data_IF_489557221310
#
_entry.id   IF_489557221310
#
_cell.length_a   1.000
_cell.length_b   1.000
_cell.length_c   1.000
_cell.angle_alpha   90.00
_cell.angle_beta   90.00
_cell.angle_gamma   90.00
#
_symmetry.space_group_name_H-M   'P 1'
#
loop_
_entity.id
_entity.type
_entity.pdbx_description
1 polymer ?
#
# COMPACT_ATOMS: atom_id res chain seq x y z
N UNK A 1 34.83 0.43 -28.34
CA UNK A 1 34.84 -0.27 -27.54
C UNK A 1 34.62 -0.16 -26.31
N UNK A 2 35.25 0.67 -25.41
CA UNK A 2 34.65 1.40 -24.39
C UNK A 2 33.45 1.72 -24.64
N UNK A 3 32.77 2.48 -25.27
CA UNK A 3 31.46 3.01 -24.93
C UNK A 3 30.29 1.89 -25.11
N UNK A 4 30.25 1.17 -26.00
CA UNK A 4 29.43 -0.19 -25.33
C UNK A 4 29.29 -0.89 -24.80
N UNK A 5 30.41 -0.96 -23.64
CA UNK A 5 30.46 -1.33 -22.13
C UNK A 5 29.52 -0.74 -21.36
N UNK A 6 30.31 0.64 -21.71
CA UNK A 6 29.14 1.75 -20.34
C UNK A 6 27.76 1.05 -20.40
N UNK A 7 27.42 1.42 -22.38
CA UNK A 7 26.31 1.47 -22.64
C UNK A 7 25.35 -0.39 -22.04
N UNK A 8 25.91 -1.39 -21.59
CA UNK A 8 25.46 -2.84 -21.41
C UNK A 8 25.12 -2.37 -20.24
N UNK A 9 26.20 -2.09 -19.59
CA UNK A 9 26.53 -2.22 -18.01
C UNK A 9 25.24 -1.06 -17.27
N UNK A 10 25.16 0.10 -17.72
CA UNK A 10 24.59 1.23 -17.95
C UNK A 10 22.68 0.20 -18.29
N UNK A 11 22.19 -0.24 -19.06
CA UNK A 11 20.91 -0.88 -19.41
C UNK A 11 20.92 -2.26 -18.50
N UNK A 12 21.93 -3.20 -18.22
CA UNK A 12 21.92 -3.61 -16.42
C UNK A 12 22.28 -3.45 -15.88
N UNK A 13 21.89 -2.23 -15.17
CA UNK A 13 21.64 -1.55 -13.99
C UNK A 13 20.67 -1.09 -13.71
N UNK A 14 19.60 -0.31 -15.01
CA UNK A 14 18.32 -0.08 -15.12
C UNK A 14 17.80 -1.15 -15.15
N UNK A 15 17.82 -2.56 -15.82
CA UNK A 15 16.99 -3.74 -15.75
C UNK A 15 16.91 -4.12 -14.35
N UNK A 16 17.94 -3.88 -13.59
CA UNK A 16 18.46 -4.59 -12.02
C UNK A 16 17.45 -3.20 -11.35
N UNK A 17 17.23 -2.56 -11.60
CA UNK A 17 16.61 -0.92 -10.80
C UNK A 17 14.72 -1.10 -11.12
N UNK A 18 14.53 -2.04 -12.17
CA UNK A 18 13.23 -2.16 -12.35
C UNK A 18 13.06 -2.91 -11.52
N UNK A 19 12.25 -2.51 -10.79
CA UNK A 19 11.71 -3.38 -9.38
C UNK A 19 10.26 -3.30 -10.33
N UNK A 20 9.84 -4.55 -10.66
CA UNK A 20 8.60 -4.63 -11.40
C UNK A 20 7.52 -4.16 -10.26
N UNK A 21 6.74 -2.99 -10.29
CA UNK A 21 5.77 -2.29 -9.83
C UNK A 21 4.93 -3.24 -9.91
N UNK A 22 4.40 -4.61 -9.69
CA UNK A 22 3.17 -4.91 -9.94
C UNK A 22 1.94 -3.73 -9.16
N UNK A 23 1.11 -3.19 -10.06
CA UNK A 23 0.48 -2.41 -9.45
C UNK A 23 -1.00 -3.51 -9.13
N UNK A 24 -0.65 -3.84 -7.37
CA UNK A 24 -2.17 -4.62 -7.14
C UNK A 24 -2.75 -3.06 -6.63
N UNK A 25 -3.84 -3.94 -7.21
CA UNK A 25 -5.25 -3.32 -6.71
C UNK A 25 -5.50 -3.58 -5.22
N UNK A 26 -5.08 -1.95 -4.46
CA UNK A 26 -4.84 -1.75 -3.17
C UNK A 26 -3.57 -0.94 -2.90
N UNK A 27 -2.84 -0.22 -3.93
CA UNK A 27 -1.95 0.89 -3.55
C UNK A 27 -0.48 0.28 -3.49
N UNK A 28 0.60 0.89 -3.33
CA UNK A 28 1.74 1.09 -2.71
C UNK A 28 2.31 0.28 -1.68
N UNK A 29 1.24 -0.23 -0.92
CA UNK A 29 1.80 -1.31 0.22
C UNK A 29 1.76 -0.25 1.46
N UNK A 30 1.38 0.94 1.09
CA UNK A 30 1.83 1.92 2.90
C UNK A 30 0.64 1.93 3.70
N UNK A 31 -0.21 0.58 3.73
CA UNK A 31 -0.90 0.46 4.83
C UNK A 31 -2.44 1.45 4.58
N UNK A 32 -1.94 2.85 4.53
CA UNK A 32 -3.38 3.64 4.80
C UNK A 32 -3.53 4.28 3.15
N UNK A 33 -5.13 4.15 2.69
CA UNK A 33 -5.36 4.40 1.93
C UNK A 33 -6.67 5.38 1.44
N UNK A 34 -5.90 6.47 0.99
CA UNK A 34 -7.39 7.64 0.97
C UNK A 34 -7.33 7.35 -0.54
N UNK A 35 -8.57 8.17 -0.51
CA UNK A 35 -9.30 8.65 -1.48
C UNK A 35 -8.42 8.68 -3.19
N UNK A 36 -7.85 9.36 -3.12
CA UNK A 36 -6.75 9.50 -4.09
C UNK A 36 -5.53 8.28 -4.15
N UNK A 37 -4.61 7.37 -3.30
CA UNK A 37 -4.53 6.11 -3.58
C UNK A 37 -5.23 5.13 -4.45
N UNK A 38 -6.55 5.53 -4.35
CA UNK A 38 -7.47 4.51 -5.31
C UNK A 38 -7.34 5.14 -6.44
N UNK A 39 -7.91 6.41 -6.79
CA UNK A 39 -6.89 6.78 -8.02
C UNK A 39 -6.14 6.87 -9.31
N UNK A 40 -4.94 6.93 -7.79
CA UNK A 40 -3.52 6.95 -8.46
C UNK A 40 -2.56 5.33 -9.13
N UNK A 41 -3.26 4.11 -8.37
CA UNK A 41 -2.97 3.29 -8.52
C UNK A 41 -3.55 2.38 -9.71
N UNK A 42 -5.06 2.66 -9.73
CA UNK A 42 -5.72 2.25 -10.47
C UNK A 42 -6.52 3.35 -11.85
N UNK A 43 -6.03 4.27 -12.05
CA UNK A 43 -6.30 4.83 -13.12
C UNK A 43 -6.38 6.57 -12.33
N UNK A 44 -6.50 7.33 -12.60
CA UNK A 44 -6.63 8.88 -11.98
C UNK A 44 -8.14 8.46 -12.25
N UNK A 45 -8.87 9.25 -10.93
CA UNK A 45 -10.25 9.20 -10.78
C UNK A 45 -11.01 9.57 -11.69
N UNK A 46 -10.92 10.95 -12.43
CA UNK A 46 -11.24 11.76 -13.72
C UNK A 46 -11.44 10.92 -14.16
N UNK A 47 -10.79 10.03 -14.87
CA UNK A 47 -10.72 9.05 -16.25
C UNK A 47 -11.73 8.21 -16.19
N UNK A 48 -12.13 7.75 -14.58
CA UNK A 48 -12.70 6.69 -14.06
C UNK A 48 -14.61 6.34 -14.46
N UNK A 49 -15.22 5.26 -15.09
CA UNK A 49 -16.23 5.91 -15.01
C UNK A 49 -16.74 5.52 -13.65
N UNK A 50 -18.27 6.53 -13.35
CA UNK A 50 -19.19 5.96 -12.62
C UNK A 50 -19.55 4.74 -12.55
N UNK A 51 -19.85 4.00 -11.31
CA UNK A 51 -20.08 2.82 -10.99
C UNK A 51 -21.67 2.83 -10.44
N UNK A 52 -22.34 1.77 -11.02
CA UNK A 52 -23.75 2.01 -10.62
C UNK A 52 -23.96 1.35 -9.53
N UNK A 53 -23.07 0.97 -8.64
CA UNK A 53 -23.11 0.33 -7.40
C UNK A 53 -23.42 1.09 -6.44
N UNK A 54 -24.92 0.48 -5.31
CA UNK A 54 -25.29 1.67 -4.40
C UNK A 54 -24.78 1.23 -3.28
N UNK A 55 -23.99 1.74 -2.34
CA UNK A 55 -23.04 1.87 -0.66
C UNK A 55 -24.13 2.26 0.30
N UNK A 56 -24.10 1.74 0.99
CA UNK A 56 -24.84 1.97 2.31
C UNK A 56 -23.86 1.28 3.52
N UNK A 57 -23.85 2.18 4.35
CA UNK A 57 -22.82 2.24 5.79
C UNK A 57 -24.58 2.20 6.71
N UNK A 58 -23.71 1.53 7.74
CA UNK A 58 -24.50 1.41 9.00
C UNK A 58 -23.51 1.04 10.50
N UNK A 59 -24.04 1.16 11.43
CA UNK A 59 -23.40 1.07 12.76
C UNK A 59 -24.46 1.11 13.69
N UNK A 60 -24.16 0.63 14.59
CA UNK A 60 -24.80 0.29 15.98
C UNK A 60 -25.18 1.83 16.36
N UNK A 61 -26.74 2.00 17.27
CA UNK A 61 -27.11 2.72 17.75
C UNK A 61 -26.01 3.45 18.42
N UNK A 62 -25.75 2.95 19.57
CA UNK A 62 -24.96 3.86 20.66
C UNK A 62 -23.17 3.55 20.17
N UNK A 63 -22.57 4.07 19.74
CA UNK A 63 -20.71 3.88 20.56
C UNK A 63 -20.21 4.57 21.59
N UNK A 64 -19.27 4.03 22.09
CA UNK A 64 -18.79 4.12 23.32
C UNK A 64 -17.48 4.82 22.81
N UNK A 65 -16.72 5.46 23.70
CA UNK A 65 -15.09 5.70 23.83
C UNK A 65 -14.37 4.74 24.30
N UNK A 66 -13.22 4.21 23.16
CA UNK A 66 -12.45 3.16 23.51
C UNK A 66 -13.48 1.52 23.56
N UNK A 67 -14.60 2.00 23.10
CA UNK A 67 -15.14 0.51 23.14
C UNK A 67 -15.30 0.26 21.87
N UNK A 68 -15.00 -1.27 21.22
CA UNK A 68 -15.20 -1.64 19.79
C UNK A 68 -16.09 -2.36 19.16
N UNK A 69 -16.89 -1.44 17.91
CA UNK A 69 -17.94 -1.35 17.31
C UNK A 69 -17.62 -1.49 15.98
N UNK A 70 -19.11 -1.93 15.51
CA UNK A 70 -18.95 -2.68 14.05
C UNK A 70 -19.42 -1.23 13.21
N UNK A 71 -18.77 -0.83 12.20
CA UNK A 71 -19.48 -0.54 10.78
C UNK A 71 -19.31 -1.29 9.61
N UNK A 72 -20.24 -1.39 9.24
CA UNK A 72 -20.85 -2.76 7.84
C UNK A 72 -21.11 -1.71 7.12
N UNK A 73 -20.47 -2.17 5.69
CA UNK A 73 -20.73 -1.72 4.08
C UNK A 73 -21.69 -2.70 3.53
N UNK A 74 -22.98 -2.25 2.65
CA UNK A 74 -23.24 -3.05 2.24
C UNK A 74 -23.29 -2.16 0.87
N UNK A 75 -22.57 -3.35 -0.10
CA UNK A 75 -22.88 -2.66 -1.63
C UNK A 75 -23.30 -3.56 -2.60
N UNK A 76 -24.44 -2.93 -3.29
CA UNK A 76 -25.27 -3.81 -4.00
C UNK A 76 -25.50 -3.16 -5.38
N UNK A 77 -26.46 -3.92 -6.67
CA UNK A 77 -25.80 -3.42 -7.80
C UNK A 77 -24.17 -3.63 -8.56
N UNK A 78 -24.08 -4.34 -8.25
CA UNK A 78 -22.82 -4.65 -8.56
C UNK A 78 -22.56 -5.21 -9.83
N UNK A 79 -22.00 -4.29 -10.95
CA UNK A 79 -21.52 -5.20 -12.14
C UNK A 79 -20.32 -4.92 -11.83
N UNK A 80 -19.31 -6.42 -12.33
CA UNK A 80 -18.72 -6.75 -12.16
C UNK A 80 -17.84 -6.94 -13.66
N UNK A 81 -16.23 -6.73 -13.63
CA UNK A 81 -15.67 -7.58 -15.10
C UNK A 81 -15.73 -8.84 -14.75
N UNK A 82 -14.64 -9.49 -15.37
CA UNK A 82 -14.53 -10.98 -15.32
C UNK A 82 -14.00 -11.27 -14.15
N UNK A 83 -12.92 -10.62 -13.98
CA UNK A 83 -11.96 -10.77 -12.35
C UNK A 83 -13.14 -10.76 -11.24
N UNK A 84 -14.34 -9.83 -11.42
CA UNK A 84 -15.01 -10.27 -10.23
C UNK A 84 -14.87 -9.19 -8.88
N UNK A 85 -13.40 -8.84 -9.04
CA UNK A 85 -12.94 -8.42 -8.11
C UNK A 85 -12.86 -6.97 -7.92
N UNK A 86 -13.31 -6.55 -6.77
CA UNK A 86 -13.79 -5.07 -6.03
C UNK A 86 -12.92 -4.70 -4.88
N UNK A 87 -12.42 -3.14 -4.73
CA UNK A 87 -11.84 -2.71 -3.89
C UNK A 87 -13.08 -1.91 -2.95
N UNK A 88 -13.26 -1.97 -1.48
CA UNK A 88 -13.94 -1.42 -0.79
C UNK A 88 -13.32 -0.67 0.30
N UNK A 89 -13.51 0.53 0.27
CA UNK A 89 -13.00 2.04 1.40
C UNK A 89 -13.63 2.08 2.20
N UNK A 90 -12.90 2.51 3.56
CA UNK A 90 -13.69 3.05 4.83
C UNK A 90 -13.12 4.63 4.88
N UNK A 91 -14.14 5.48 4.78
CA UNK A 91 -13.41 7.12 5.01
C UNK A 91 -14.23 7.51 5.87
N UNK A 92 -13.37 9.13 6.46
CA UNK A 92 -14.14 9.80 7.08
C UNK A 92 -14.07 11.89 6.36
N UNK A 93 -13.73 11.38 5.30
CA UNK A 93 -13.68 12.22 4.20
C UNK A 93 -14.03 12.22 2.85
N UNK A 94 -13.88 13.03 1.84
CA UNK A 94 -14.18 13.16 0.23
C UNK A 94 -12.94 13.74 -0.60
N UNK A 95 -12.68 14.60 0.55
CA UNK A 95 -11.34 15.40 -0.53
C UNK A 95 -10.03 14.44 -0.99
N UNK A 96 -10.09 13.45 -0.58
CA UNK A 96 -8.64 12.63 -1.23
C UNK A 96 -7.46 13.35 -0.09
N UNK A 97 -7.75 13.81 0.94
CA UNK A 97 -6.52 14.20 1.53
C UNK A 97 -7.05 13.65 3.13
N UNK A 98 -5.92 13.10 4.22
CA UNK A 98 -6.15 12.92 5.75
C UNK A 98 -7.63 12.74 5.55
N UNK A 99 -8.62 11.40 5.11
CA UNK A 99 -9.85 11.16 4.82
C UNK A 99 -9.58 10.00 5.28
N UNK A 100 -8.81 8.89 5.99
CA UNK A 100 -8.53 7.63 6.33
C UNK A 100 -9.77 7.91 7.88
N UNK A 101 -10.23 6.34 8.60
CA UNK A 101 -10.14 6.73 9.89
C UNK A 101 -9.76 6.84 10.99
N UNK A 102 -8.35 6.69 10.92
CA UNK A 102 -7.11 7.02 11.67
C UNK A 102 -7.10 8.94 11.79
N UNK A 103 -7.09 9.85 10.76
CA UNK A 103 -7.72 10.57 10.69
C UNK A 103 -8.34 11.63 11.53
N UNK A 104 -9.20 10.93 11.80
CA UNK A 104 -10.57 11.29 12.34
C UNK A 104 -10.37 10.41 13.68
N UNK A 105 -8.92 10.08 14.77
CA UNK A 105 -8.84 9.70 15.86
C UNK A 105 -9.99 8.62 15.49
N UNK A 106 -9.98 7.43 14.95
CA UNK A 106 -10.13 6.24 14.84
C UNK A 106 -9.29 5.18 14.57
N UNK A 107 -9.64 4.26 15.36
CA UNK A 107 -8.31 2.72 15.25
C UNK A 107 -8.80 1.78 14.42
N UNK A 108 -8.67 1.18 13.35
CA UNK A 108 -9.63 -0.07 12.68
C UNK A 108 -8.85 -1.33 13.31
N UNK A 109 -9.83 -2.01 14.27
CA UNK A 109 -9.32 -3.34 14.84
C UNK A 109 -9.16 -4.65 14.09
N UNK A 110 -9.97 -4.71 13.21
CA UNK A 110 -10.07 -5.65 12.80
C UNK A 110 -11.17 -5.04 11.34
N UNK A 111 -10.62 -5.79 10.21
CA UNK A 111 -11.38 -5.67 8.96
C UNK A 111 -11.72 -7.19 8.42
N UNK A 112 -12.78 -6.92 7.61
CA UNK A 112 -13.28 -8.61 6.94
C UNK A 112 -11.99 -9.36 6.49
N UNK A 113 -10.86 -9.03 5.94
CA UNK A 113 -9.67 -10.28 5.56
C UNK A 113 -8.80 -10.35 6.45
N UNK A 114 -9.16 -9.73 8.09
CA UNK A 114 -7.76 -10.23 8.72
C UNK A 114 -7.39 -9.07 9.47
N UNK A 115 -7.09 -7.87 8.60
CA UNK A 115 -6.08 -6.94 8.37
C UNK A 115 -6.71 -5.71 9.34
N UNK A 116 -5.99 -4.80 9.80
CA UNK A 116 -6.79 -3.63 10.09
C UNK A 116 -6.61 -2.36 9.12
N UNK A 117 -6.90 -2.82 7.81
CA UNK A 117 -6.91 -1.44 6.44
C UNK A 117 -8.03 -0.71 6.72
N UNK A 118 -8.23 0.45 6.01
CA UNK A 118 -9.43 0.70 5.89
C UNK A 118 -10.05 0.51 4.34
N UNK A 119 -8.74 -0.47 4.03
CA UNK A 119 -9.28 -0.65 2.29
C UNK A 119 -9.42 -2.00 2.26
N UNK A 120 -9.97 -2.76 1.94
CA UNK A 120 -9.76 -4.18 1.66
C UNK A 120 -10.77 -4.96 0.37
N UNK A 121 -9.74 -5.61 -0.37
CA UNK A 121 -10.49 -6.15 -2.27
C UNK A 121 -11.42 -7.49 -1.65
N UNK A 122 -12.17 -8.05 -2.32
CA UNK A 122 -13.14 -8.76 -2.41
C UNK A 122 -13.10 -9.37 -3.70
N UNK A 123 -13.16 -10.71 -3.79
CA UNK A 123 -13.80 -10.95 -5.14
C UNK A 123 -14.96 -12.24 -4.95
N UNK A 124 -16.25 -11.32 -6.08
CA UNK A 124 -17.67 -11.98 -6.03
C UNK A 124 -17.29 -12.89 -6.51
N UNK A 125 -18.93 -14.23 -5.81
CA UNK A 125 -19.12 -15.21 -6.54
C UNK A 125 -19.63 -15.07 -7.76
N UNK A 126 -19.81 -15.93 -9.00
CA UNK A 126 -20.02 -14.96 -10.02
C UNK A 126 -22.03 -15.35 -9.88
N UNK A 127 -22.31 -14.25 -10.13
CA UNK A 127 -23.76 -13.72 -10.62
C UNK A 127 -24.39 -12.94 -9.38
N UNK A 128 -23.06 -12.81 -8.23
CA UNK A 128 -23.42 -12.10 -7.00
C UNK A 128 -23.17 -10.71 -7.57
N UNK A 129 -24.42 -9.67 -6.84
CA UNK A 129 -24.20 -8.33 -7.89
C UNK A 129 -24.59 -7.69 -6.04
N UNK A 130 -24.46 -8.64 -4.69
CA UNK A 130 -24.29 -7.47 -3.58
C UNK A 130 -23.47 -8.31 -2.15
N UNK A 131 -22.84 -7.56 -1.76
CA UNK A 131 -21.83 -7.89 -0.79
C UNK A 131 -21.61 -7.22 0.59
N UNK A 132 -21.95 -7.56 1.63
CA UNK A 132 -21.27 -7.15 2.76
C UNK A 132 -20.48 -7.07 3.42
N UNK A 133 -19.74 -6.44 4.20
CA UNK A 133 -18.26 -5.98 4.46
C UNK A 133 -18.06 -5.67 5.72
N UNK A 134 -17.59 -6.03 6.94
CA UNK A 134 -17.49 -5.14 8.12
C UNK A 134 -16.17 -4.55 8.70
N UNK A 135 -16.12 -3.63 9.13
CA UNK A 135 -14.93 -3.55 10.09
C UNK A 135 -14.87 -2.83 11.42
N UNK A 136 -14.47 -3.76 12.33
CA UNK A 136 -14.30 -3.36 14.13
C UNK A 136 -13.30 -2.04 14.10
N UNK A 137 -13.95 -1.12 14.60
CA UNK A 137 -13.17 0.00 14.79
C UNK A 137 -13.72 0.78 16.59
N UNK A 138 -12.72 1.35 16.64
CA UNK A 138 -12.61 1.93 18.20
C UNK A 138 -12.34 3.53 18.01
N UNK A 139 -13.34 4.08 18.58
CA UNK A 139 -13.02 5.74 18.97
C UNK A 139 -11.95 6.54 19.60
N UNK A 140 -11.13 7.02 19.72
CA UNK A 140 -10.36 7.71 20.80
C UNK A 140 -10.54 8.88 20.94
N UNK A 141 -11.66 9.65 20.43
CA UNK A 141 -12.15 11.01 20.86
C UNK A 141 -14.36 10.83 21.23
N UNK A 142 -14.54 11.62 22.16
CA UNK A 142 -15.48 12.34 21.42
C UNK A 142 -16.65 12.97 20.74
N UNK A 143 -17.46 12.91 20.44
CA UNK A 143 -18.53 13.65 19.30
C UNK A 143 -18.58 12.90 18.15
N UNK A 144 -18.83 13.62 17.31
CA UNK A 144 -19.83 13.53 15.84
C UNK A 144 -18.53 13.33 14.65
N UNK A 145 -18.62 12.08 14.33
CA UNK A 145 -17.72 11.78 12.45
C UNK A 145 -18.45 10.82 11.72
N UNK A 146 -18.52 11.98 10.52
CA UNK A 146 -19.10 11.47 9.08
C UNK A 146 -18.48 10.08 8.55
N UNK A 147 -18.65 9.08 8.45
CA UNK A 147 -18.23 7.67 7.51
C UNK A 147 -18.71 8.16 6.34
N UNK A 148 -17.79 7.77 5.28
CA UNK A 148 -18.26 7.57 3.87
C UNK A 148 -17.91 6.26 3.31
N UNK A 149 -18.14 5.69 2.44
CA UNK A 149 -17.53 4.45 1.71
C UNK A 149 -17.13 4.83 0.06
N UNK A 150 -16.53 4.56 -0.47
CA UNK A 150 -15.96 4.44 -1.82
C UNK A 150 -15.88 2.98 -2.50
N UNK A 151 -15.63 2.50 -3.44
CA UNK A 151 -15.94 1.44 -4.32
C UNK A 151 -14.95 1.12 -5.27
N UNK A 152 -14.69 0.63 -5.83
CA UNK A 152 -13.29 0.41 -6.86
C UNK A 152 -13.77 -0.86 -7.46
N UNK A 153 -13.72 -0.74 -9.06
CA UNK A 153 -14.05 -2.42 -9.49
C UNK A 153 -13.84 -1.72 -10.94
N UNK A 154 -13.68 -2.61 -11.75
CA UNK A 154 -13.14 -2.92 -13.15
C UNK A 154 -12.39 -4.09 -13.58
N UNK A 155 -11.64 -3.76 -14.42
CA UNK A 155 -10.34 -5.05 -15.08
C UNK A 155 -9.51 -5.08 -16.14
N UNK A 156 -8.28 -5.84 -16.51
CA UNK A 156 -7.82 -5.09 -17.93
C UNK A 156 -8.23 -4.90 -19.12
N UNK A 157 -9.74 -5.56 -19.16
CA UNK A 157 -10.00 -5.20 -19.97
C UNK A 157 -11.40 -4.41 -20.16
N UNK A 158 -11.35 -3.89 -19.19
CA UNK A 158 -12.89 -3.22 -19.07
C UNK A 158 -12.56 -1.52 -18.31
N UNK A 159 -13.19 -0.53 -18.63
CA UNK A 159 -12.90 0.51 -18.02
C UNK A 159 -12.61 0.59 -16.35
N UNK A 160 -11.81 1.04 -15.81
CA UNK A 160 -12.12 1.19 -13.95
C UNK A 160 -13.49 2.47 -13.76
N UNK A 161 -14.31 1.39 -13.14
CA UNK A 161 -15.35 2.23 -12.54
C UNK A 161 -15.22 2.75 -10.77
N UNK A 162 -15.99 3.74 -11.00
CA UNK A 162 -15.69 4.37 -9.11
C UNK A 162 -17.24 4.77 -8.67
N UNK A 163 -17.18 4.73 -7.24
CA UNK A 163 -18.59 5.16 -6.95
C UNK A 163 -18.29 5.45 -5.31
N UNK A 164 -19.21 5.96 -4.37
CA UNK A 164 -18.97 6.78 -3.41
C UNK A 164 -20.49 6.39 -2.90
N UNK A 165 -20.72 6.00 -0.93
CA UNK A 165 -21.64 6.61 -0.66
C UNK A 165 -22.62 8.08 -0.95
N UNK A 166 -23.81 7.93 -1.45
CA UNK A 166 -24.30 9.19 -1.17
C UNK A 166 -24.40 10.32 -0.29
N UNK A 167 -24.18 9.92 0.74
CA UNK A 167 -24.48 10.31 2.16
C UNK A 167 -23.61 9.78 2.91
N UNK A 168 -22.96 10.67 3.63
CA UNK A 168 -21.96 9.68 4.81
C UNK A 168 -23.34 9.49 6.16
N UNK A 169 -22.23 8.64 7.00
CA UNK A 169 -23.30 8.17 7.84
C UNK A 169 -22.53 8.64 9.26
N UNK A 170 -23.12 9.52 9.50
CA UNK A 170 -23.21 10.21 11.06
C UNK A 170 -22.92 9.44 11.81
N UNK A 171 -22.50 9.67 13.08
CA UNK A 171 -21.67 8.50 14.07
C UNK A 171 -21.56 9.48 15.11
N UNK A 172 -21.76 9.27 16.24
CA UNK A 172 -21.99 9.89 17.77
C UNK A 172 -21.05 9.07 18.68
N UNK A 173 -20.11 9.57 19.23
CA UNK A 173 -19.29 9.14 20.74
C UNK A 173 -19.46 9.14 21.35
N UNK A 174 -20.16 8.66 22.78
CA UNK A 174 -20.79 8.76 23.95
C UNK A 174 -19.52 8.42 24.88
N UNK A 175 -19.48 8.86 25.88
CA UNK A 175 -18.95 8.78 26.68
C UNK A 175 -19.70 7.34 27.78
N UNK A 176 -17.98 6.34 28.34
CA UNK A 176 -18.65 5.06 28.90
C UNK A 176 -19.58 5.26 29.95
N UNK A 177 -20.36 4.20 30.07
CA UNK A 177 -21.30 4.14 31.80
C UNK A 177 -19.97 3.41 32.73
N UNK A 178 -19.41 3.65 33.65
CA UNK A 178 -19.18 3.62 34.97
C UNK A 178 -19.06 2.36 35.01
N UNK A 179 -19.79 1.44 35.05
CA UNK A 179 -19.83 0.21 35.45
C UNK A 179 -19.84 -0.67 34.35
N UNK A 180 -19.79 -0.37 33.16
CA UNK A 180 -20.10 -1.44 31.67
C UNK A 180 -19.02 -2.36 31.18
N UNK A 181 -19.27 -3.85 31.55
CA UNK A 181 -18.29 -4.51 31.14
C UNK A 181 -17.31 -4.49 29.94
N UNK A 182 -16.31 -4.84 29.31
CA UNK A 182 -15.92 -4.43 28.17
C UNK A 182 -14.43 -4.95 27.84
N UNK A 183 -13.88 -4.99 26.93
CA UNK A 183 -12.60 -5.03 26.68
C UNK A 183 -11.61 -4.29 27.38
N UNK A 184 -10.66 -4.12 27.92
CA UNK A 184 -9.37 -3.57 28.14
C UNK A 184 -9.40 -2.06 26.76
N UNK A 185 -8.76 -1.29 27.18
CA UNK A 185 -8.78 0.03 26.41
C UNK A 185 -8.04 -0.20 25.56
N UNK A 186 -6.55 -0.76 25.99
CA UNK A 186 -5.68 -1.13 25.05
C UNK A 186 -5.56 -2.37 24.77
N UNK A 187 -6.79 -3.20 24.58
CA UNK A 187 -6.59 -4.29 24.29
C UNK A 187 -6.71 -4.46 22.53
N UNK A 188 -6.05 -5.19 22.24
CA UNK A 188 -5.85 -4.82 20.84
C UNK A 188 -6.01 -6.68 20.12
N UNK A 189 -7.19 -7.25 19.56
CA UNK A 189 -7.07 -8.43 19.04
C UNK A 189 -6.30 -8.88 18.00
N UNK A 190 -6.00 -10.41 18.14
CA UNK A 190 -4.83 -10.53 17.15
C UNK A 190 -5.79 -11.03 15.61
N UNK A 191 -5.00 -10.56 15.10
CA UNK A 191 -5.61 -10.93 13.39
C UNK A 191 -5.29 -12.00 12.64
N UNK A 192 -3.99 -13.09 13.06
CA UNK A 192 -3.45 -13.44 12.43
C UNK A 192 -2.80 -14.34 13.49
N UNK A 193 -3.08 -16.11 13.14
CA UNK A 193 -2.54 -16.91 13.99
C UNK A 193 -1.38 -18.04 13.04
N UNK A 194 -0.96 -19.38 13.27
CA UNK A 194 0.00 -19.59 12.69
C UNK A 194 -0.74 -20.93 12.60
N UNK A 195 -0.61 -21.49 12.01
CA UNK A 195 -1.03 -23.11 11.24
C UNK A 195 -0.62 -24.17 11.65
N UNK A 196 -1.54 -25.22 12.04
CA UNK A 196 -0.68 -26.51 12.46
C UNK A 196 -0.52 -26.42 14.25
N UNK A 197 -0.85 -25.46 14.95
CA UNK A 197 -1.13 -25.54 16.25
C UNK A 197 -1.92 -24.05 16.73
N UNK A 198 -2.70 -25.47 17.87
CA UNK A 198 -3.28 -24.45 18.77
C UNK A 198 -3.18 -22.89 18.88
N UNK A 199 -4.26 -22.27 18.71
CA UNK A 199 -3.79 -20.71 19.29
C UNK A 199 -4.35 -20.07 20.54
N UNK A 200 -3.70 -19.85 21.44
CA UNK A 200 -3.75 -19.31 22.48
C UNK A 200 -4.19 -17.47 22.60
N UNK A 201 -5.43 -17.23 22.94
CA UNK A 201 -6.16 -16.13 22.87
C UNK A 201 -5.85 -15.27 24.76
N UNK A 202 -5.07 -14.35 25.31
CA UNK A 202 -5.50 -13.61 25.82
C UNK A 202 -6.39 -12.57 25.96
N UNK A 203 -7.21 -12.45 26.98
CA UNK A 203 -8.34 -11.55 26.55
C UNK A 203 -8.37 -10.56 27.95
N UNK A 204 -7.66 -9.32 27.64
CA UNK A 204 -8.00 -8.17 28.66
C UNK A 204 -9.07 -7.91 28.78
N UNK A 205 -10.23 -7.77 30.12
CA UNK A 205 -11.30 -7.02 30.55
C UNK A 205 -11.54 -5.84 31.51
N UNK A 206 -12.41 -5.18 31.57
CA UNK A 206 -12.59 -4.17 32.52
C UNK A 206 -13.94 -4.35 32.98
N UNK A 207 -14.31 -4.40 34.44
CA UNK A 207 -15.74 -4.83 35.09
C UNK A 207 -16.96 -5.61 34.30
N UNK A 208 -15.58 -6.74 34.31
CA UNK A 208 -16.02 -8.42 33.69
C UNK A 208 -16.13 -9.36 34.93
N UNK A 209 -17.35 -9.84 35.05
CA UNK A 209 -17.21 -11.08 36.07
C UNK A 209 -16.45 -12.43 35.82
N UNK A 210 -17.49 -12.70 34.49
CA UNK A 210 -17.13 -13.79 33.50
C UNK A 210 -17.28 -13.34 32.44
N UNK A 211 -16.73 -14.64 31.06
CA UNK A 211 -17.35 -14.34 29.91
C UNK A 211 -17.15 -15.50 29.08
N UNK A 212 -17.71 -15.59 28.16
CA UNK A 212 -18.76 -16.38 26.85
C UNK A 212 -17.79 -16.12 25.69
N UNK A 213 -16.81 -17.34 25.50
CA UNK A 213 -16.11 -17.03 24.45
C UNK A 213 -16.69 -17.53 22.99
N UNK A 214 -17.36 -17.05 22.22
CA UNK A 214 -17.71 -17.51 20.69
C UNK A 214 -16.96 -17.30 19.89
N UNK A 215 -17.06 -18.39 18.94
CA UNK A 215 -16.50 -18.52 17.26
C UNK A 215 -16.87 -19.20 16.15
N UNK A 216 -16.81 -18.83 15.21
CA UNK A 216 -17.39 -19.37 13.69
C UNK A 216 -16.32 -19.73 12.80
N UNK A 217 -16.74 -20.11 12.04
CA UNK A 217 -15.79 -20.32 10.45
C UNK A 217 -17.09 -19.84 9.28
N UNK A 218 -16.58 -19.65 8.05
CA UNK A 218 -17.08 -19.61 7.18
C UNK A 218 -18.31 -20.40 6.60
N UNK A 219 -18.76 -21.52 7.13
CA UNK A 219 -19.79 -21.99 7.51
C UNK A 219 -21.12 -21.03 7.96
N UNK A 220 -20.50 -20.60 8.97
CA UNK A 220 -21.24 -19.76 10.02
C UNK A 220 -22.21 -19.88 11.18
N UNK A 221 -21.50 -21.53 11.62
CA UNK A 221 -21.65 -22.44 12.92
C UNK A 221 -20.84 -21.63 14.04
N UNK A 222 -21.69 -21.48 14.84
CA UNK A 222 -21.15 -20.77 15.54
C UNK A 222 -20.46 -22.02 16.94
N UNK A 223 -19.53 -22.25 17.51
CA UNK A 223 -19.23 -23.03 18.39
C UNK A 223 -18.59 -22.12 19.47
N UNK A 224 -18.61 -22.39 21.16
CA UNK A 224 -17.76 -22.07 21.78
C UNK A 224 -16.64 -22.83 22.68
N UNK A 225 -15.83 -21.82 23.28
CA UNK A 225 -14.19 -22.38 23.49
C UNK A 225 -14.53 -21.73 25.26
N UNK A 226 -14.50 -22.76 26.25
CA UNK A 226 -13.47 -22.42 27.44
C UNK A 226 -12.91 -21.55 27.88
N UNK A 227 -13.26 -20.23 28.46
CA UNK A 227 -12.45 -19.44 29.19
C UNK A 227 -12.23 -19.50 30.61
N UNK A 228 -10.41 -19.27 30.90
CA UNK A 228 -10.20 -19.71 31.63
C UNK A 228 -9.63 -18.25 32.22
N UNK A 229 -9.95 -18.27 33.34
CA UNK A 229 -9.87 -16.81 34.38
C UNK A 229 -7.98 -17.69 34.67
N UNK A 230 -7.25 -16.03 34.77
CA UNK A 230 -5.53 -16.21 35.09
C UNK A 230 -5.93 -15.23 36.16
N UNK A 231 -6.42 -14.55 36.40
CA UNK A 231 -5.90 -13.44 37.14
C UNK A 231 -7.30 -12.10 37.50
N UNK A 232 -7.68 -10.99 37.69
CA UNK A 232 -8.54 -10.13 37.78
C UNK A 232 -8.52 -9.71 36.17
N UNK A 233 -9.66 -9.42 35.50
CA UNK A 233 -9.95 -9.18 34.57
C UNK A 233 -9.15 -9.65 33.64
N UNK A 234 -8.48 -11.21 33.65
CA UNK A 234 -7.84 -11.59 32.32
C UNK A 234 -7.74 -13.39 32.49
N UNK A 235 -8.13 -13.30 31.07
CA UNK A 235 -8.72 -14.73 30.23
C UNK A 235 -8.00 -15.29 29.62
N UNK A 236 -7.95 -16.70 29.66
CA UNK A 236 -7.47 -17.24 28.82
C UNK A 236 -8.36 -18.35 27.43
N UNK A 237 -8.23 -18.13 26.52
CA UNK A 237 -9.20 -19.40 25.39
C UNK A 237 -8.20 -20.02 24.67
N UNK A 238 -8.29 -21.36 24.30
CA UNK A 238 -7.86 -22.05 23.17
C UNK A 238 -8.58 -21.89 22.08
N UNK A 239 -7.94 -22.18 21.13
CA UNK A 239 -8.64 -22.22 19.70
C UNK A 239 -8.05 -23.44 18.74
N UNK A 240 -8.88 -24.35 18.62
CA UNK A 240 -8.31 -25.31 17.84
C UNK A 240 -7.17 -25.27 16.67
N UNK A 241 -6.00 -25.92 16.51
CA UNK A 241 -5.17 -25.60 15.20
C UNK A 241 -6.22 -25.64 13.41
N UNK A 242 -5.53 -24.61 13.40
CA UNK A 242 -6.31 -24.48 11.49
C UNK A 242 -5.22 -25.28 10.68
N UNK A 243 -5.64 -26.37 9.91
CA UNK A 243 -4.60 -26.84 9.16
C UNK A 243 -4.75 -26.81 7.65
N UNK A 244 -5.55 -25.76 7.45
CA UNK A 244 -4.81 -24.85 5.91
C UNK A 244 -5.71 -23.73 6.48
N UNK A 245 -4.92 -22.12 5.41
CA UNK A 245 -5.04 -20.84 5.45
C UNK A 245 -6.80 -21.24 4.89
N UNK A 246 -7.56 -20.50 6.31
CA UNK A 246 -8.86 -19.89 6.47
C UNK A 246 -9.03 -19.16 7.24
N UNK A 247 -10.03 -17.87 7.37
CA UNK A 247 -10.46 -17.14 8.46
C UNK A 247 -11.67 -17.88 9.28
N UNK A 248 -11.41 -17.74 10.59
CA UNK A 248 -12.38 -17.29 11.84
C UNK A 248 -13.19 -16.22 12.15
N UNK A 249 -14.05 -15.97 12.98
CA UNK A 249 -14.64 -14.81 13.71
C UNK A 249 -15.34 -15.47 14.69
N UNK A 250 -14.51 -14.53 15.95
CA UNK A 250 -14.64 -14.50 17.38
C UNK A 250 -15.23 -13.26 17.96
N UNK A 251 -15.83 -13.62 18.93
CA UNK A 251 -16.55 -12.77 20.12
C UNK A 251 -16.61 -12.89 21.40
N UNK A 252 -16.53 -11.84 22.23
CA UNK A 252 -16.69 -12.42 23.99
C UNK A 252 -18.24 -11.97 24.33
N UNK A 253 -18.75 -12.55 25.06
CA UNK A 253 -20.09 -11.61 25.70
C UNK A 253 -19.22 -11.30 27.36
N UNK A 254 -19.82 -10.55 27.66
CA UNK A 254 -19.04 -9.76 28.79
C UNK A 254 -20.20 -9.66 29.72
N UNK A 255 -19.98 -9.99 31.04
CA UNK A 255 -20.75 -10.37 32.49
C UNK A 255 -20.49 -9.41 33.40
N UNK A 256 -21.15 -8.62 34.32
CA UNK A 256 -20.17 -7.96 35.35
C UNK A 256 -21.60 -7.14 36.18
N UNK A 257 -21.32 -6.57 37.21
CA UNK A 257 -22.37 -5.98 37.46
C UNK A 257 -23.07 -4.83 36.91
N UNK A 258 -22.30 -3.67 35.28
CA UNK A 258 -23.37 -3.70 34.62
C UNK A 258 -23.91 -4.52 33.82
N UNK A 259 -24.97 -3.69 32.73
CA UNK A 259 -25.65 -4.48 32.15
C UNK A 259 -24.39 -5.23 30.87
N UNK A 260 -24.76 -6.75 30.40
CA UNK A 260 -24.23 -7.57 29.31
C UNK A 260 -24.10 -7.01 28.38
N UNK A 261 -22.91 -6.90 27.86
CA UNK A 261 -22.15 -6.74 26.92
C UNK A 261 -21.91 -7.69 25.77
N UNK A 262 -21.85 -7.34 24.75
CA UNK A 262 -21.40 -8.14 23.40
C UNK A 262 -20.36 -7.63 22.54
N UNK A 263 -19.03 -7.96 22.35
CA UNK A 263 -17.75 -7.55 21.01
C UNK A 263 -18.39 -8.15 19.69
N UNK A 264 -18.18 -6.92 19.07
CA UNK A 264 -17.80 -7.07 17.45
C UNK A 264 -17.19 -8.64 17.08
N UNK A 265 -17.61 -9.12 16.31
CA UNK A 265 -17.27 -10.26 15.74
C UNK A 265 -15.74 -9.70 15.24
N UNK A 266 -14.56 -10.52 15.67
CA UNK A 266 -12.84 -9.86 15.10
C UNK A 266 -12.63 -10.97 14.12
N UNK A 267 -12.13 -11.20 13.21
CA UNK A 267 -12.20 -11.87 11.63
C UNK A 267 -9.70 -12.21 12.38
N UNK A 268 -10.26 -13.54 12.67
CA UNK A 268 -8.48 -14.05 12.58
C UNK A 268 -8.49 -14.82 11.54
N UNK A 269 -7.05 -15.02 11.45
CA UNK A 269 -6.73 -15.11 9.87
C UNK A 269 -5.43 -16.04 10.27
N UNK A 270 -5.82 -17.41 9.57
CA UNK A 270 -4.64 -18.84 9.73
C UNK A 270 -4.25 -18.64 8.39
N UNK A 271 -2.74 -18.72 8.73
CA UNK A 271 -1.99 -18.27 7.48
C UNK A 271 -0.34 -19.14 8.10
N UNK A 272 0.52 -19.59 7.17
CA UNK A 272 1.66 -20.37 7.23
C UNK A 272 2.45 -18.94 8.05
N UNK A 273 3.31 -19.40 8.50
CA UNK A 273 3.92 -18.30 9.46
C UNK A 273 4.91 -18.44 8.38
N UNK A 274 5.29 -16.89 8.14
CA UNK A 274 5.81 -16.18 6.90
C UNK A 274 7.37 -16.19 7.54
N UNK A 275 8.13 -16.52 6.68
CA UNK A 275 10.30 -16.92 6.83
C UNK A 275 9.84 -15.53 7.37
N UNK A 276 10.54 -14.98 8.72
CA UNK A 276 11.25 -14.26 9.28
C UNK A 276 12.54 -14.40 8.47
N UNK A 277 12.69 -13.46 7.54
CA UNK A 277 14.21 -13.22 7.04
C UNK A 277 14.20 -12.07 7.58
N UNK A 278 15.65 -12.97 8.41
CA UNK A 278 16.90 -11.77 9.45
C UNK A 278 17.21 -11.10 8.78
N UNK A 279 17.10 -9.49 8.85
CA UNK A 279 17.47 -8.58 8.62
C UNK A 279 19.44 -8.79 8.46
N UNK A 280 19.79 -9.22 8.88
CA UNK A 280 20.63 -9.47 8.86
C UNK A 280 21.44 -10.32 7.68
N UNK A 281 20.76 -11.10 7.37
CA UNK A 281 20.83 -12.38 5.86
C UNK A 281 20.35 -11.25 4.98
N UNK A 282 19.74 -10.79 4.76
CA UNK A 282 19.10 -9.89 3.58
C UNK A 282 20.80 -8.47 3.20
N UNK A 283 21.33 -7.99 4.70
CA UNK A 283 22.20 -7.14 4.16
C UNK A 283 23.60 -8.14 3.93
N UNK A 284 23.58 -9.44 4.78
CA UNK A 284 24.77 -10.34 4.23
C UNK A 284 24.45 -10.71 2.72
N UNK A 285 23.30 -10.80 2.07
CA UNK A 285 23.44 -11.27 0.75
C UNK A 285 23.78 -10.01 -0.36
N UNK A 286 23.27 -8.88 0.58
CA UNK A 286 23.20 -7.28 -0.38
C UNK A 286 24.75 -7.34 -0.80
N UNK A 287 25.58 -7.37 0.45
CA UNK A 287 26.80 -7.21 0.14
C UNK A 287 27.60 -8.21 -0.51
N UNK A 288 27.22 -9.22 -0.37
CA UNK A 288 27.79 -10.55 -0.92
C UNK A 288 27.63 -10.34 -2.81
N UNK A 289 26.65 -10.38 -2.95
CA UNK A 289 26.30 -9.50 -4.51
C UNK A 289 26.62 -8.32 -4.66
N UNK A 290 27.25 -7.07 -4.05
CA UNK A 290 28.02 -6.42 -4.45
C UNK A 290 29.52 -6.48 -4.44
N UNK A 291 30.11 -7.58 -3.75
CA UNK A 291 31.61 -7.84 -3.77
C UNK A 291 31.50 -8.65 -5.14
N UNK A 292 30.71 -9.67 -5.36
CA UNK A 292 30.66 -10.36 -6.72
C UNK A 292 30.97 -9.62 -7.96
N UNK A 293 29.58 -8.71 -7.73
CA UNK A 293 29.65 -7.73 -8.93
C UNK A 293 31.05 -6.93 -9.05
N UNK A 294 31.29 -6.53 -7.93
CA UNK A 294 32.77 -5.54 -7.82
C UNK A 294 34.12 -6.61 -8.48
N UNK A 295 34.07 -8.27 -8.35
CA UNK A 295 35.06 -8.50 -8.41
C UNK A 295 34.78 -9.09 -9.90
N UNK A 296 33.62 -9.02 -10.59
CA UNK A 296 33.28 -9.50 -11.95
C UNK A 296 34.01 -8.37 -12.78
N UNK A 297 33.88 -6.85 -12.06
CA UNK A 297 34.15 -5.80 -13.13
C UNK A 297 35.43 -5.64 -13.13
N UNK A 298 35.87 -5.81 -11.91
CA UNK A 298 37.65 -6.25 -12.28
C UNK A 298 38.27 -6.88 -12.62
N UNK A 299 37.67 -7.80 -12.36
CA UNK A 299 38.08 -9.41 -13.73
C UNK A 299 38.24 -8.85 -15.38
N UNK A 300 36.88 -8.55 -15.37
CA UNK A 300 37.09 -7.56 -16.64
C UNK A 300 37.77 -6.59 -17.25
N UNK A 301 37.74 -5.61 -16.48
CA UNK A 301 38.74 -4.52 -16.71
C UNK A 301 40.17 -5.11 -16.85
N UNK A 302 40.94 -5.70 -15.51
CA UNK A 302 41.84 -6.72 -15.94
C UNK A 302 42.63 -7.43 -17.17
N UNK A 303 41.50 -7.99 -17.84
CA UNK A 303 41.29 -8.70 -18.86
C UNK A 303 41.33 -7.82 -20.12
N UNK A 304 40.69 -6.65 -20.39
CA UNK A 304 40.86 -5.63 -21.16
C UNK A 304 42.15 -4.30 -21.10
N UNK A 305 42.47 -4.50 -20.12
CA UNK A 305 43.52 -4.17 -20.26
C UNK A 305 44.79 -4.26 -20.20
N UNK A 306 45.03 -5.54 -19.34
CA UNK A 306 46.23 -6.56 -19.98
C UNK A 306 46.76 -6.94 -21.90
N UNK A 307 44.95 -6.69 -22.15
CA UNK A 307 45.15 -7.26 -24.08
C UNK A 307 45.61 -5.69 -25.04
N UNK A 308 45.51 -4.28 -23.74
CA UNK A 308 45.99 -3.41 -24.61
C UNK A 308 47.51 -2.73 -24.45
N UNK A 309 48.34 -4.00 -23.28
CA UNK A 309 49.88 -3.47 -22.92
C UNK A 309 50.36 -4.22 -24.06
N UNK A 310 50.05 -5.03 -24.48
CA UNK A 310 50.98 -5.94 -25.38
C UNK A 310 51.25 -5.90 -26.97
N UNK A 311 50.71 -4.60 -27.87
CA UNK A 311 51.12 -3.77 -28.74
C UNK A 311 51.81 -2.30 -28.82
N UNK A 312 53.61 -2.05 -27.99
CA UNK A 312 54.17 -1.01 -28.15
C UNK A 312 55.35 -1.36 -27.30
N UNK A 313 56.13 -1.95 -28.31
CA UNK A 313 57.65 -2.21 -28.61
C UNK A 313 58.01 -2.75 -28.88
N UNK A 314 58.23 -1.51 -29.95
CA UNK A 314 59.12 -1.66 -31.57
C UNK A 314 59.40 -0.39 -31.58
N UNK A 315 60.95 -0.60 -30.94
CA UNK A 315 61.82 0.56 -30.90
C UNK A 315 62.16 0.87 -32.58
N UNK A 316 61.46 2.38 -32.74
CA UNK A 316 62.23 2.76 -34.16
C UNK A 316 63.24 4.01 -33.53
N UNK A 317 64.66 3.99 -33.68
CA UNK A 317 65.17 5.26 -33.62
C UNK A 317 65.09 6.45 -33.37
N UNK A 318 65.71 7.51 -32.23
CA UNK A 318 65.45 8.39 -32.07
C UNK A 318 65.96 9.59 -33.10
N UNK A 319 65.36 10.38 -34.16
CA UNK A 319 65.94 11.26 -34.68
C UNK A 319 65.81 12.59 -34.16
N UNK A 320 66.15 13.38 -33.33
CA UNK A 320 66.20 14.31 -33.16
C UNK A 320 66.37 15.29 -34.07
N UNK A 321 65.25 16.00 -34.43
CA UNK A 321 65.11 17.11 -35.55
C UNK A 321 64.13 18.10 -35.12
N UNK A 322 64.59 19.03 -34.78
CA UNK A 322 64.83 20.23 -33.88
C UNK A 322 63.55 21.04 -35.12
N UNK A 323 62.12 22.02 -34.89
CA UNK A 323 62.11 22.98 -35.50
C UNK A 323 60.44 23.14 -35.16
N UNK A 324 59.93 24.48 -34.68
CA UNK A 324 59.03 25.30 -35.11
C UNK A 324 57.86 25.35 -34.69
N UNK A 325 57.34 25.91 -33.55
CA UNK A 325 56.73 27.05 -33.08
C UNK A 325 55.31 26.75 -34.52
N UNK A 326 54.46 26.75 -34.07
CA UNK A 326 53.02 27.55 -34.35
C UNK A 326 51.82 26.78 -34.77
N UNK A 327 50.74 26.80 -34.68
CA UNK A 327 49.78 27.06 -34.37
C UNK A 327 48.32 26.35 -33.55
N UNK A 328 47.99 27.65 -32.88
CA UNK A 328 46.50 27.34 -31.92
C UNK A 328 45.67 26.90 -32.90
N UNK A 329 45.55 25.30 -32.51
CA UNK A 329 43.52 25.68 -32.44
C UNK A 329 42.68 25.92 -32.46
N UNK A 330 41.70 26.62 -33.03
CA UNK A 330 40.60 27.25 -32.41
C UNK A 330 39.82 26.31 -31.50
N UNK A 331 39.77 26.69 -30.20
CA UNK A 331 38.56 26.67 -29.55
C UNK A 331 37.26 26.87 -30.02
N UNK A 332 36.57 26.01 -30.33
CA UNK A 332 35.35 25.63 -30.76
C UNK A 332 34.25 26.61 -29.47
N UNK A 333 34.08 28.04 -30.09
CA UNK A 333 32.94 28.63 -29.66
C UNK A 333 31.52 27.74 -29.70
N UNK A 334 31.21 27.85 -28.09
CA UNK A 334 29.93 27.36 -28.04
C UNK A 334 29.08 27.99 -28.64
N UNK A 335 27.96 27.49 -29.57
CA UNK A 335 27.19 28.32 -30.50
C UNK A 335 26.28 29.28 -29.54
N UNK A 336 25.84 30.97 -29.34
CA UNK A 336 25.64 31.96 -28.56
C UNK A 336 24.53 31.49 -28.69
N UNK A 337 23.34 31.55 -27.91
CA UNK A 337 22.06 31.10 -27.63
C UNK A 337 21.23 32.48 -28.50
N UNK A 338 20.31 31.87 -29.44
CA UNK A 338 19.69 32.68 -30.35
C UNK A 338 18.83 33.56 -29.18
N UNK A 339 18.45 35.16 -29.83
CA UNK A 339 17.86 36.10 -29.12
C UNK A 339 15.81 36.34 -29.27
N UNK A 340 15.63 36.06 -28.04
CA UNK A 340 14.70 35.97 -27.17
C UNK A 340 13.25 36.12 -28.25
N UNK A 341 12.54 35.64 -28.76
CA UNK A 341 11.44 36.12 -29.70
C UNK A 341 10.54 37.35 -29.29
N UNK A 342 10.33 38.22 -30.05
CA UNK A 342 9.63 39.38 -29.56
C UNK A 342 8.14 39.21 -28.86
N UNK A 343 8.03 37.98 -28.53
CA UNK A 343 6.86 37.09 -28.04
C UNK A 343 6.92 36.65 -26.71
N UNK A 344 8.12 36.40 -26.04
CA UNK A 344 8.54 35.77 -25.10
C UNK A 344 9.09 34.83 -25.29
N UNK A 345 9.52 34.04 -24.73
CA UNK A 345 9.75 32.46 -24.51
C UNK A 345 8.57 31.84 -24.88
N UNK A 346 8.29 30.33 -25.46
CA UNK A 346 7.50 29.49 -25.93
C UNK A 346 7.06 28.97 -24.94
N UNK A 347 5.30 28.86 -24.90
CA UNK A 347 4.63 28.50 -23.45
C UNK A 347 4.95 26.85 -23.32
N UNK A 348 5.82 27.17 -21.74
CA UNK A 348 6.17 25.75 -21.44
C UNK A 348 7.85 25.71 -21.47
N UNK A 349 8.77 26.78 -21.85
CA UNK A 349 9.67 26.84 -21.73
C UNK A 349 10.39 27.66 -20.65
N UNK A 350 11.73 27.20 -20.51
CA UNK A 350 12.24 27.96 -19.19
C UNK A 350 13.82 28.51 -20.38
N UNK A 351 14.73 29.54 -19.70
CA UNK A 351 15.57 30.54 -20.47
C UNK A 351 16.72 28.99 -20.50
N UNK A 352 16.55 28.63 -19.44
CA UNK A 352 17.66 27.51 -19.79
C UNK A 352 17.41 26.40 -20.86
N UNK A 353 15.90 25.96 -21.25
CA UNK A 353 15.99 24.83 -22.62
C UNK A 353 16.22 26.30 -23.55
N UNK A 354 15.33 27.37 -23.63
CA UNK A 354 16.38 28.36 -25.22
C UNK A 354 17.45 28.69 -25.33
N UNK A 355 18.23 28.56 -24.33
CA UNK A 355 19.83 28.72 -24.65
C UNK A 355 20.22 27.39 -25.29
N UNK A 356 19.58 26.00 -24.75
CA UNK A 356 20.11 25.05 -24.85
C UNK A 356 19.62 24.59 -26.80
N UNK A 357 18.37 24.93 -26.56
CA UNK A 357 17.20 24.34 -27.69
C UNK A 357 17.04 25.48 -28.93
N UNK A 358 16.97 26.67 -28.75
CA UNK A 358 16.65 27.64 -29.05
C UNK A 358 16.72 28.18 -30.63
N UNK A 359 17.81 27.30 -31.31
CA UNK A 359 17.94 27.37 -32.55
C UNK A 359 16.98 26.13 -33.51
N UNK A 360 17.39 24.99 -32.66
CA UNK A 360 16.34 24.22 -33.24
C UNK A 360 14.47 24.38 -32.84
N UNK A 361 14.09 25.00 -32.15
CA UNK A 361 12.69 25.54 -31.88
C UNK A 361 12.79 26.51 -33.45
N UNK A 362 13.72 27.69 -33.20
CA UNK A 362 13.46 28.31 -34.64
C UNK A 362 13.86 28.06 -35.74
N UNK A 363 14.43 26.59 -35.89
CA UNK A 363 14.40 25.76 -36.87
C UNK A 363 12.96 25.06 -37.62
N UNK A 364 12.17 24.90 -36.20
CA UNK A 364 10.86 24.11 -36.88
C UNK A 364 11.12 22.61 -36.12
N UNK A 365 11.89 22.40 -35.75
CA UNK A 365 12.24 20.95 -35.51
C UNK A 365 11.23 20.23 -34.57
N UNK A 366 10.58 21.25 -33.42
CA UNK A 366 9.45 21.07 -32.56
C UNK A 366 8.27 21.49 -33.04
N UNK A 367 7.98 21.24 -34.00
CA UNK A 367 6.53 21.80 -34.25
C UNK A 367 5.80 23.20 -33.80
N UNK A 368 6.53 23.93 -33.23
CA UNK A 368 5.82 25.29 -33.33
C UNK A 368 5.85 26.56 -33.85
N UNK A 369 6.83 26.42 -35.18
CA UNK A 369 6.92 27.42 -35.86
C UNK A 369 6.15 28.36 -37.02
N UNK A 370 5.08 28.51 -36.70
CA UNK A 370 4.13 29.57 -37.04
C UNK A 370 3.90 30.37 -36.45
N UNK A 371 4.08 31.81 -36.50
CA UNK A 371 3.62 32.85 -36.13
C UNK A 371 3.73 34.37 -37.10
#
# INVERSE_FOLDING_TARGET
MKSRFHTVLVLSLLLLCSAFGAAEPGGNGDSIQDMQCGGACHGDASINETSSAILSLSSPETIYLGIPTTLTLTASNLETSSTRLIGLFLLTDMTGHSDTPQDAEWEILSDANGGTMNYLERTLASGQNETSISWVVRASKLGSTTFHAAIHHGGVSSSPFFGTTATGLEVSVEPVPENLPRLAADFAPPTFRALDTPTELNIQTQFTESIQFEWKSDDGLISNAIANSTGDNNWTVTIPAALQPTSIQWRVLLEGEGPEQTTPWFTLAAEESSWEVSENAVYLQAFALLFMTAGIVITLQTRFTAKSGLSKYDEAPVVLEELALTEALPLSQEPTPPPLPATGLPTGWTVVQWNAYGHDYLAGKYGGGQA
#
